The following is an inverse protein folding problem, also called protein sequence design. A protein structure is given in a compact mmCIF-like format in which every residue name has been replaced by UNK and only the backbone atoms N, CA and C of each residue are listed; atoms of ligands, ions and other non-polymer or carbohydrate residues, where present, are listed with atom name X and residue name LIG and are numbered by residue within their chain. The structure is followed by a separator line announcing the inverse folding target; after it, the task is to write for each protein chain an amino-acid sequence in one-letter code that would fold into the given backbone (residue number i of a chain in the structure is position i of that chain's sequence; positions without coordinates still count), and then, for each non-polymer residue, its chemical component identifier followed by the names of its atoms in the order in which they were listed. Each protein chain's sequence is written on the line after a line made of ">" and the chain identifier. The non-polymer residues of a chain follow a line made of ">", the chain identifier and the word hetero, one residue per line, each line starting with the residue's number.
data_IF_530801654182
#
_entry.id   IF_530801654182
#
_cell.length_a   1.000
_cell.length_b   1.000
_cell.length_c   1.000
_cell.angle_alpha   90.00
_cell.angle_beta   90.00
_cell.angle_gamma   90.00
#
_symmetry.space_group_name_H-M   'P 1'
#
loop_
_entity.id
_entity.type
_entity.pdbx_description
1 polymer ?
#
# COMPACT_ATOMS: atom_id res chain seq x y z
N UNK A 1 -9.74 30.39 6.77
CA UNK A 1 -8.66 29.36 7.51
C UNK A 1 -8.81 28.62 6.68
N UNK A 2 -7.47 28.32 6.32
CA UNK A 2 -6.70 27.39 5.53
C UNK A 2 -6.66 26.28 6.73
N UNK A 3 -7.28 25.07 6.16
CA UNK A 3 -7.42 23.88 7.21
C UNK A 3 -6.36 23.29 7.25
N UNK A 4 -5.44 23.38 8.05
CA UNK A 4 -4.08 22.97 7.49
C UNK A 4 -4.01 21.20 7.74
N UNK A 5 -3.66 20.34 7.14
CA UNK A 5 -4.47 18.80 6.66
C UNK A 5 -3.05 18.60 7.83
N UNK A 6 -3.33 17.55 8.81
CA UNK A 6 -2.73 16.74 9.74
C UNK A 6 -1.88 15.50 8.36
N UNK A 7 -0.64 16.14 8.36
CA UNK A 7 0.46 15.30 7.76
C UNK A 7 1.25 14.60 9.06
N UNK A 8 1.19 13.25 9.30
CA UNK A 8 2.33 12.07 9.93
C UNK A 8 2.41 11.14 8.81
N UNK A 9 3.30 11.46 8.72
CA UNK A 9 4.15 9.96 7.87
C UNK A 9 5.88 10.76 7.52
N UNK A 10 6.37 9.62 7.61
CA UNK A 10 7.89 9.80 7.26
C UNK A 10 7.86 10.83 6.05
N UNK A 11 8.07 12.12 5.98
CA UNK A 11 8.52 12.42 4.90
C UNK A 11 9.86 11.97 4.33
N UNK A 12 9.47 10.89 3.28
CA UNK A 12 10.86 10.74 2.59
C UNK A 12 12.14 11.78 1.95
N UNK A 13 13.06 11.75 2.49
CA UNK A 13 14.25 12.92 2.53
C UNK A 13 14.10 13.77 0.82
N UNK A 14 13.81 13.51 0.01
CA UNK A 14 13.79 14.00 -1.08
C UNK A 14 12.19 14.27 -1.73
N UNK A 15 10.78 14.41 -1.14
CA UNK A 15 9.87 14.88 -1.72
C UNK A 15 9.68 16.35 -0.89
N UNK A 16 9.69 17.55 -1.63
CA UNK A 16 9.51 18.78 -1.49
C UNK A 16 8.58 18.98 -1.24
N UNK A 17 8.44 19.41 0.46
CA UNK A 17 6.90 20.00 0.94
C UNK A 17 6.07 20.02 0.25
N UNK A 18 6.49 21.27 -0.96
CA UNK A 18 5.30 21.57 -1.89
C UNK A 18 4.72 20.97 -2.65
N UNK A 19 5.25 20.25 -3.04
CA UNK A 19 4.84 18.81 -4.06
C UNK A 19 4.05 17.95 -2.97
N UNK A 20 4.53 17.66 -1.83
CA UNK A 20 3.19 17.03 -0.90
C UNK A 20 2.04 17.72 -0.31
N UNK A 21 2.25 18.59 -0.06
CA UNK A 21 1.23 19.83 -0.32
C UNK A 21 0.35 19.95 -1.66
N UNK A 22 0.95 19.79 -2.80
CA UNK A 22 -0.06 19.58 -4.15
C UNK A 22 -0.90 18.44 -3.80
N UNK A 23 0.00 17.70 -3.56
CA UNK A 23 -0.34 16.48 -3.80
C UNK A 23 -1.65 16.02 -2.75
N UNK A 24 -1.60 16.61 -1.63
CA UNK A 24 -2.85 15.90 -0.67
C UNK A 24 -3.92 17.30 -0.80
N UNK A 25 -3.27 18.62 -1.22
CA UNK A 25 -4.86 19.35 -1.58
C UNK A 25 -5.74 18.80 -3.07
N UNK A 26 -4.63 17.88 -4.18
CA UNK A 26 -5.40 17.25 -4.92
C UNK A 26 -6.64 16.28 -4.74
N UNK A 27 -6.17 15.55 -3.44
CA UNK A 27 -7.40 14.69 -2.99
C UNK A 27 -8.27 15.26 -2.00
N UNK A 28 -7.91 16.17 -1.55
CA UNK A 28 -8.82 17.41 -0.70
C UNK A 28 -9.63 17.86 -1.39
N UNK A 29 -9.97 18.14 -3.09
CA UNK A 29 -10.69 19.00 -3.74
C UNK A 29 -11.46 17.73 -4.14
N UNK A 30 -10.34 16.61 -4.69
CA UNK A 30 -11.49 15.14 -5.63
C UNK A 30 -12.68 15.05 -4.62
N UNK A 31 -12.22 14.39 -3.51
CA UNK A 31 -13.04 14.31 -2.43
C UNK A 31 -14.18 15.39 -1.99
N UNK A 32 -14.04 16.49 -1.77
CA UNK A 32 -14.87 17.76 -1.54
C UNK A 32 -15.95 17.88 -2.37
N UNK A 33 -15.37 17.53 -4.02
CA UNK A 33 -16.17 17.48 -5.14
C UNK A 33 -17.42 16.88 -5.15
N UNK A 34 -17.03 15.41 -4.61
CA UNK A 34 -17.83 14.39 -4.50
C UNK A 34 -18.83 14.66 -3.09
N UNK A 35 -18.69 15.66 -2.41
CA UNK A 35 -19.67 15.69 -1.09
C UNK A 35 -18.77 14.94 0.05
N UNK A 36 -17.55 14.47 0.16
CA UNK A 36 -16.73 13.49 0.39
C UNK A 36 -16.22 14.53 2.13
N UNK A 37 -16.42 14.84 3.19
CA UNK A 37 -15.99 15.29 3.93
C UNK A 37 -14.98 15.83 4.78
N UNK A 38 -14.68 14.07 5.09
CA UNK A 38 -14.00 13.32 6.20
C UNK A 38 -12.78 12.23 5.55
N UNK A 39 -12.04 11.93 5.75
CA UNK A 39 -11.48 10.90 5.37
C UNK A 39 -10.06 10.41 5.40
N UNK A 40 -9.68 9.12 5.16
CA UNK A 40 -8.06 8.56 5.51
C UNK A 40 -7.51 8.05 4.27
N UNK A 41 -6.25 8.52 3.95
CA UNK A 41 -5.55 7.64 3.18
C UNK A 41 -4.23 6.56 3.81
N UNK A 42 -4.38 5.75 3.25
CA UNK A 42 -3.43 4.72 4.06
C UNK A 42 -2.97 3.80 2.78
N UNK A 43 -1.05 4.39 2.81
CA UNK A 43 -0.44 3.24 2.44
C UNK A 43 0.42 2.32 3.08
N UNK A 44 0.00 1.33 2.97
CA UNK A 44 0.68 -0.04 4.08
C UNK A 44 1.68 -0.93 2.82
N UNK A 45 2.69 -1.77 3.44
CA UNK A 45 2.72 -2.88 3.00
C UNK A 45 2.24 -4.09 3.75
N UNK A 46 1.80 -5.40 2.91
CA UNK A 46 1.14 -6.22 3.70
C UNK A 46 2.25 -6.84 4.71
N UNK A 47 4.15 -6.40 4.98
CA UNK A 47 4.49 -7.04 5.95
C UNK A 47 4.36 -6.42 7.69
N UNK A 48 3.60 -5.36 7.60
CA UNK A 48 2.71 -4.64 9.04
C UNK A 48 3.58 -3.69 9.35
N UNK A 49 4.16 -3.13 8.28
CA UNK A 49 4.81 -1.80 8.93
C UNK A 49 3.95 -1.22 9.31
N UNK A 50 4.71 0.20 9.98
CA UNK A 50 3.34 1.19 10.10
C UNK A 50 3.36 1.95 8.73
N UNK A 51 1.92 2.09 8.54
CA UNK A 51 1.84 3.13 7.05
C UNK A 51 1.72 4.36 6.61
N UNK A 52 1.94 5.33 5.75
CA UNK A 52 1.99 6.37 5.33
C UNK A 52 0.43 7.06 5.68
N UNK A 53 -0.06 7.91 6.47
CA UNK A 53 -1.15 8.64 6.31
C UNK A 53 -1.31 9.89 6.03
N UNK A 54 -2.40 9.82 5.24
CA UNK A 54 -2.80 10.99 4.36
C UNK A 54 -4.46 11.40 5.02
N UNK A 55 -4.67 12.24 5.81
CA UNK A 55 -5.86 12.70 6.42
C UNK A 55 -6.30 14.19 6.47
N UNK A 56 -7.36 14.07 6.56
CA UNK A 56 -8.31 15.44 7.08
C UNK A 56 -8.95 15.17 8.68
N UNK A 57 -8.81 14.24 9.12
CA UNK A 57 -9.31 13.75 10.43
C UNK A 57 -8.82 14.74 11.36
N UNK A 58 -8.78 14.48 12.60
CA UNK A 58 -8.26 15.67 13.74
C UNK A 58 -7.17 15.28 13.68
N UNK A 59 -6.36 15.60 14.02
CA UNK A 59 -4.90 16.00 14.42
C UNK A 59 -4.58 14.73 16.03
N UNK A 60 -5.60 15.44 16.66
CA UNK A 60 -5.31 14.17 18.04
C UNK A 60 -5.94 12.86 17.83
N UNK A 61 -6.81 12.47 16.72
CA UNK A 61 -7.29 11.76 16.89
C UNK A 61 -6.08 10.82 15.81
N UNK A 62 -5.17 11.17 15.06
CA UNK A 62 -4.28 10.70 14.11
C UNK A 62 -2.96 10.42 15.66
N UNK A 63 -2.73 11.48 15.82
CA UNK A 63 -1.60 11.26 17.42
C UNK A 63 -2.21 9.87 18.00
N UNK A 64 -2.87 10.23 18.35
CA UNK A 64 -3.60 8.97 19.20
C UNK A 64 -3.50 7.19 18.51
N UNK A 65 -3.90 7.27 17.19
CA UNK A 65 -3.66 6.47 16.48
C UNK A 65 -2.24 5.80 16.35
N UNK A 66 -1.52 7.10 15.75
CA UNK A 66 0.21 6.59 15.95
C UNK A 66 0.68 5.82 16.81
N UNK A 67 0.59 7.32 18.23
CA UNK A 67 1.56 6.63 19.15
C UNK A 67 0.86 5.06 19.85
N UNK A 68 -0.41 4.85 19.76
CA UNK A 68 -0.38 3.52 20.25
C UNK A 68 -0.72 2.25 19.33
N UNK A 69 0.07 2.71 17.88
CA UNK A 69 0.19 1.75 17.23
C UNK A 69 -1.01 1.03 16.31
N UNK A 70 -2.00 1.79 16.53
CA UNK A 70 -3.94 1.31 16.38
C UNK A 70 -3.88 0.57 14.50
N UNK A 71 -3.04 1.20 14.13
CA UNK A 71 -2.77 0.65 12.90
C UNK A 71 -2.64 -0.87 12.68
N UNK A 72 -1.91 -1.59 14.00
CA UNK A 72 -1.86 -3.19 14.21
C UNK A 72 -2.90 -4.08 14.52
N UNK A 73 -3.96 -2.90 14.86
CA UNK A 73 -5.55 -3.78 14.88
C UNK A 73 -6.41 -3.44 14.72
N UNK A 74 -6.33 -2.16 13.55
CA UNK A 74 -7.23 -1.87 12.16
C UNK A 74 -7.19 -2.56 11.39
N UNK A 75 -8.92 -3.63 11.73
CA UNK A 75 -9.31 -4.54 10.88
C UNK A 75 -9.67 -3.69 9.00
N UNK A 76 -9.98 -2.57 9.23
CA UNK A 76 -9.89 -1.92 7.73
C UNK A 76 -8.69 -2.49 7.21
N UNK A 77 -7.25 -2.13 7.31
CA UNK A 77 -5.96 -2.32 7.38
C UNK A 77 -6.16 -3.54 6.73
N UNK A 78 -6.34 -4.24 7.85
CA UNK A 78 -6.46 -6.26 7.77
C UNK A 78 -7.13 -6.76 6.63
N UNK A 79 -8.54 -6.28 6.45
CA UNK A 79 -9.22 -6.79 5.19
C UNK A 79 -9.16 -5.99 3.82
N UNK A 80 -8.11 -4.46 4.09
CA UNK A 80 -7.62 -4.52 2.78
C UNK A 80 -6.47 -4.89 2.19
N UNK A 81 -5.53 -6.24 2.82
CA UNK A 81 -4.54 -6.73 2.36
C UNK A 81 -5.28 -7.99 1.19
N UNK A 82 -6.69 -8.69 2.03
CA UNK A 82 -7.15 -9.40 1.17
C UNK A 82 -8.17 -9.46 0.14
N UNK A 83 -8.49 -8.23 -0.13
CA UNK A 83 -9.42 -7.88 -1.11
C UNK A 83 -9.53 -6.38 -1.84
N UNK A 84 -9.35 -6.53 -2.77
CA UNK A 84 -9.41 -5.14 -3.88
C UNK A 84 -11.15 -4.88 -4.19
N UNK A 85 -11.91 -5.16 -3.79
CA UNK A 85 -13.55 -4.74 -3.76
C UNK A 85 -13.69 -3.75 -2.67
N UNK A 86 -14.57 -3.04 -2.91
CA UNK A 86 -15.19 -2.05 -1.70
C UNK A 86 -15.59 -2.41 -0.83
N UNK A 87 -15.76 -1.77 -0.09
CA UNK A 87 -16.57 -2.45 1.39
C UNK A 87 -17.25 -1.68 2.56
N UNK A 88 -17.80 -1.59 3.41
CA UNK A 88 -18.43 -1.08 3.87
C UNK A 88 -18.34 -1.44 5.53
N UNK A 89 -18.04 -0.35 6.16
CA UNK A 89 -17.41 -1.16 8.20
C UNK A 89 -18.90 -1.64 8.21
N UNK A 90 -19.99 -1.12 8.36
CA UNK A 90 -21.56 -1.75 8.20
C UNK A 90 -21.70 -3.03 8.43
N UNK A 91 -21.51 -3.39 6.71
CA UNK A 91 -21.53 -4.77 6.61
C UNK A 91 -21.18 -5.60 7.44
N UNK A 92 -19.66 -5.21 6.99
CA UNK A 92 -18.65 -6.30 7.75
C UNK A 92 -18.25 -6.44 9.29
N UNK A 93 -19.28 -6.02 10.24
CA UNK A 93 -19.65 -5.43 11.22
C UNK A 93 -18.06 -5.34 11.99
N UNK A 94 -17.25 -4.43 11.62
CA UNK A 94 -15.49 -4.19 11.84
C UNK A 94 -16.00 -3.19 12.74
N UNK A 95 -17.14 -2.80 13.12
CA UNK A 95 -17.50 -1.53 14.29
C UNK A 95 -17.21 -1.78 15.67
N UNK A 96 -17.44 -3.52 15.72
CA UNK A 96 -17.13 -4.48 17.04
C UNK A 96 -16.23 -5.13 17.14
N UNK A 97 -15.14 -5.18 16.16
CA UNK A 97 -14.05 -6.21 16.27
C UNK A 97 -12.57 -5.68 16.78
N UNK A 98 -12.80 -4.24 17.10
CA UNK A 98 -11.85 -3.92 18.18
C UNK A 98 -12.47 -2.17 19.23
N UNK A 99 -13.02 -2.98 20.28
CA UNK A 99 -13.27 -2.40 21.09
C UNK A 99 -12.41 -0.97 21.72
N UNK A 100 -11.18 -1.13 21.63
CA UNK A 100 -10.34 0.02 21.86
C UNK A 100 -10.31 1.09 20.50
N UNK A 101 -10.11 0.47 19.37
CA UNK A 101 -10.09 1.07 18.12
C UNK A 101 -11.27 1.72 18.44
N UNK A 102 -12.78 1.23 18.31
CA UNK A 102 -13.82 1.51 18.01
C UNK A 102 -13.78 2.48 19.25
N UNK A 103 -13.52 2.55 20.34
CA UNK A 103 -13.79 3.97 21.50
C UNK A 103 -12.90 4.90 21.42
N UNK A 104 -11.61 4.76 20.77
CA UNK A 104 -10.98 5.85 20.45
C UNK A 104 -11.72 6.50 19.06
N UNK A 105 -12.02 6.10 18.08
CA UNK A 105 -13.14 6.71 17.23
C UNK A 105 -13.72 7.38 17.20
N UNK A 106 -14.81 6.81 18.15
CA UNK A 106 -16.15 7.15 18.76
C UNK A 106 -15.97 8.64 19.27
N UNK A 107 -14.59 8.97 20.12
CA UNK A 107 -14.59 10.69 20.50
C UNK A 107 -14.44 11.04 19.31
N UNK A 108 -13.71 10.88 18.54
CA UNK A 108 -14.10 11.88 17.49
C UNK A 108 -14.83 11.85 16.14
N UNK A 109 -16.05 11.05 16.58
CA UNK A 109 -17.27 10.97 15.90
C UNK A 109 -16.90 10.11 14.48
N UNK A 110 -16.10 9.15 14.78
CA UNK A 110 -15.51 8.27 13.13
C UNK A 110 -16.39 7.27 13.84
N UNK A 111 -17.40 7.01 13.42
CA UNK A 111 -18.57 5.79 13.45
C UNK A 111 -19.04 4.93 12.69
N UNK A 112 -18.97 5.28 11.16
CA UNK A 112 -18.91 4.83 10.03
C UNK A 112 -17.91 5.26 8.90
N UNK A 113 -17.85 4.02 7.80
CA UNK A 113 -17.21 4.40 6.89
C UNK A 113 -17.56 3.27 5.91
N UNK A 114 -16.73 3.47 4.53
CA UNK A 114 -16.79 2.89 3.52
C UNK A 114 -14.76 2.99 2.76
N UNK A 115 -14.50 2.10 2.43
CA UNK A 115 -13.13 2.45 2.21
C UNK A 115 -12.83 1.53 0.74
N UNK A 116 -11.81 1.50 0.07
CA UNK A 116 -11.61 1.15 -1.36
C UNK A 116 -10.35 1.10 -1.52
N UNK A 117 -10.10 -0.21 -2.05
CA UNK A 117 -8.60 -0.03 -1.97
C UNK A 117 -7.85 -0.45 -3.09
N UNK A 118 -6.69 0.07 -3.50
CA UNK A 118 -5.69 0.36 -4.44
C UNK A 118 -4.83 -0.83 -4.53
N UNK A 119 -4.52 -1.93 -4.96
CA UNK A 119 -3.55 -2.55 -4.86
C UNK A 119 -2.51 -2.51 -5.96
N UNK A 120 -1.32 -2.47 -5.83
CA UNK A 120 0.12 -2.04 -6.64
C UNK A 120 0.80 -3.65 -6.91
N UNK A 121 1.60 -3.21 -7.85
CA UNK A 121 2.50 -4.50 -8.37
C UNK A 121 3.50 -4.36 -6.76
N UNK A 122 3.44 -5.41 -6.39
CA UNK A 122 4.46 -6.05 -5.36
C UNK A 122 3.70 -5.89 -3.50
N UNK A 123 3.89 -5.42 -2.83
CA UNK A 123 3.44 -5.89 -1.42
C UNK A 123 2.33 -4.51 -0.44
N UNK A 124 2.28 -3.07 -1.61
CA UNK A 124 1.81 -2.71 -1.06
C UNK A 124 0.46 -2.17 -1.45
N UNK A 125 -0.41 -1.37 -0.42
CA UNK A 125 -2.07 -1.27 -0.64
C UNK A 125 -2.12 -0.25 -0.31
N UNK A 126 -3.34 0.55 -1.01
CA UNK A 126 -3.57 1.63 -0.71
C UNK A 126 -4.97 1.90 -0.03
N UNK A 127 -5.34 2.25 0.67
CA UNK A 127 -6.49 2.00 1.06
C UNK A 127 -6.97 3.37 1.43
N UNK A 128 -8.41 3.67 0.92
CA UNK A 128 -8.83 4.91 1.42
C UNK A 128 -10.00 5.07 1.62
N UNK A 129 -9.93 5.27 2.98
CA UNK A 129 -11.54 5.24 3.70
C UNK A 129 -12.27 6.87 3.75
N UNK A 130 -13.79 6.27 3.44
CA UNK A 130 -14.04 7.79 4.16
C UNK A 130 -15.01 7.77 5.43
N UNK A 131 -15.10 8.46 5.78
CA UNK A 131 -15.71 8.30 6.98
C UNK A 131 -16.86 9.30 7.30
N UNK A 132 -17.82 8.90 8.17
CA UNK A 132 -18.95 9.57 8.03
C UNK A 132 -19.19 10.21 9.36
N UNK A 133 -19.75 11.27 9.65
CA UNK A 133 -20.05 11.59 10.71
C UNK A 133 -21.91 11.12 10.76
N UNK A 134 -22.59 11.30 12.14
CA UNK A 134 -23.75 10.79 12.48
C UNK A 134 -25.30 11.69 11.67
N UNK A 135 -24.77 12.45 11.21
CA UNK A 135 -25.53 13.45 10.59
C UNK A 135 -25.79 14.02 9.05
N UNK A 136 -24.48 13.08 8.70
CA UNK A 136 -24.40 13.03 6.82
C UNK A 136 -25.54 12.26 6.32
N UNK A 137 -26.42 12.10 6.14
CA UNK A 137 -27.63 10.66 5.90
C UNK A 137 -27.53 10.43 4.16
N UNK A 138 -26.28 10.91 3.37
CA UNK A 138 -25.98 10.66 2.47
C UNK A 138 -24.92 10.23 1.99
N UNK A 139 -24.33 10.04 2.49
CA UNK A 139 -22.96 8.92 1.90
C UNK A 139 -23.18 7.68 0.99
N UNK A 140 -23.80 7.02 1.55
CA UNK A 140 -24.51 5.86 0.72
C UNK A 140 -24.61 6.16 -0.78
N UNK A 141 -25.61 7.14 -0.84
CA UNK A 141 -25.93 7.74 -1.92
C UNK A 141 -24.83 8.08 -2.90
N UNK A 142 -23.88 8.68 -2.08
CA UNK A 142 -22.61 9.69 -3.14
C UNK A 142 -22.19 8.58 -3.34
N UNK A 143 -21.75 7.03 -2.30
CA UNK A 143 -20.80 5.90 -2.94
C UNK A 143 -21.52 5.83 -3.92
N UNK A 144 -22.97 5.20 -3.68
CA UNK A 144 -23.32 4.22 -4.84
C UNK A 144 -23.63 4.53 -6.26
N UNK A 145 -23.59 6.29 -6.41
CA UNK A 145 -23.19 7.42 -7.67
C UNK A 145 -22.16 7.17 -7.93
N UNK A 146 -20.87 7.67 -7.01
CA UNK A 146 -19.65 7.71 -7.78
C UNK A 146 -18.73 6.58 -6.93
N UNK A 147 -19.18 5.71 -6.80
CA UNK A 147 -17.81 4.11 -6.89
C UNK A 147 -16.96 3.91 -7.38
N UNK A 148 -17.54 3.80 -9.05
CA UNK A 148 -16.16 3.52 -9.97
C UNK A 148 -15.33 4.90 -10.14
N UNK A 149 -15.66 6.17 -10.25
CA UNK A 149 -14.90 7.40 -9.72
C UNK A 149 -14.28 7.57 -8.89
N UNK A 150 -14.47 6.90 -7.71
CA UNK A 150 -13.75 7.10 -6.78
C UNK A 150 -12.38 6.06 -6.53
N UNK A 151 -13.10 4.87 -6.72
CA UNK A 151 -11.92 3.72 -7.23
C UNK A 151 -11.01 3.74 -7.96
N UNK A 152 -11.15 4.52 -9.47
CA UNK A 152 -10.52 5.21 -10.44
C UNK A 152 -9.56 6.06 -9.96
N UNK A 153 -10.32 6.71 -9.38
CA UNK A 153 -9.33 7.75 -8.34
C UNK A 153 -8.78 7.84 -7.96
N UNK A 154 -8.25 6.61 -6.72
CA UNK A 154 -8.01 6.41 -5.79
C UNK A 154 -6.86 5.68 -6.67
N UNK A 155 -6.68 4.72 -7.48
CA UNK A 155 -6.18 3.91 -8.40
C UNK A 155 -4.51 5.18 -8.99
N UNK A 156 -5.36 6.09 -9.68
CA UNK A 156 -4.39 6.99 -9.97
C UNK A 156 -3.51 8.25 -8.83
N UNK A 157 -4.33 8.11 -7.76
CA UNK A 157 -3.63 8.78 -6.66
C UNK A 157 -2.72 7.93 -6.20
N UNK A 158 -3.23 6.40 -5.59
CA UNK A 158 -1.96 5.82 -4.99
C UNK A 158 -0.92 5.36 -6.20
N UNK A 159 -0.94 5.46 -6.96
CA UNK A 159 0.10 4.95 -8.07
C UNK A 159 1.20 6.75 -8.29
N UNK A 160 0.54 7.81 -7.60
CA UNK A 160 1.04 8.71 -7.84
C UNK A 160 1.96 9.06 -6.37
N UNK A 161 0.96 8.56 -5.49
CA UNK A 161 1.89 8.43 -3.88
C UNK A 161 3.36 7.46 -4.22
N UNK A 162 2.81 6.28 -4.72
CA UNK A 162 3.64 5.33 -4.76
C UNK A 162 5.17 5.97 -5.90
N UNK A 163 5.13 7.05 -6.59
CA UNK A 163 5.99 7.62 -7.28
C UNK A 163 7.01 8.63 -6.55
N UNK A 164 6.09 9.33 -5.65
CA UNK A 164 6.45 10.40 -4.80
C UNK A 164 7.55 9.81 -3.84
N UNK A 165 7.20 8.89 -3.36
CA UNK A 165 7.68 8.03 -1.93
C UNK A 165 8.64 6.86 -2.30
N UNK A 166 8.45 6.38 -3.41
CA UNK A 166 9.48 5.60 -3.78
C UNK A 166 10.94 6.41 -5.15
N UNK A 167 10.58 7.73 -5.39
CA UNK A 167 11.56 8.46 -5.65
C UNK A 167 12.64 8.84 -4.10
N UNK A 168 12.18 8.84 -2.94
CA UNK A 168 12.69 9.22 -1.89
C UNK A 168 13.09 7.30 -1.31
N UNK A 169 12.75 6.36 -1.53
CA UNK A 169 12.78 5.04 -0.81
C UNK A 169 13.74 4.56 -2.68
N UNK A 170 14.32 5.16 -3.44
CA UNK A 170 15.34 4.28 -4.15
C UNK A 170 16.56 3.63 -3.25
N UNK A 171 15.68 2.12 -2.73
CA UNK A 171 16.61 1.45 -2.20
C UNK A 171 16.93 0.40 -3.09
N UNK A 172 18.62 0.52 -3.51
CA UNK A 172 18.99 0.17 -4.93
C UNK A 172 18.44 -1.05 -5.64
N UNK A 173 18.11 -2.25 -4.47
CA UNK A 173 16.86 -3.68 -5.21
C UNK A 173 16.11 -3.31 -6.23
N UNK A 174 15.42 -2.08 -6.63
CA UNK A 174 14.31 -1.70 -7.63
C UNK A 174 15.23 -1.57 -8.93
N UNK A 175 16.43 -0.43 -8.91
CA UNK A 175 17.23 -0.15 -10.15
C UNK A 175 18.08 -1.63 -10.32
N UNK A 176 18.35 -2.48 -9.19
CA UNK A 176 19.13 -3.93 -9.73
C UNK A 176 18.83 -4.55 -10.26
N UNK A 177 16.48 -4.85 -10.17
CA UNK A 177 16.11 -5.69 -10.50
C UNK A 177 16.08 -5.46 -12.15
N UNK A 178 15.91 -3.99 -12.51
CA UNK A 178 15.60 -3.84 -13.77
C UNK A 178 16.58 -3.85 -14.70
N UNK A 179 18.17 -3.97 -13.99
CA UNK A 179 19.39 -4.67 -14.71
C UNK A 179 19.41 -6.08 -14.74
N UNK A 180 18.68 -6.54 -14.43
CA UNK A 180 18.48 -7.97 -14.70
C UNK A 180 18.00 -8.40 -16.49
N UNK A 181 18.67 -9.20 -16.87
CA UNK A 181 18.24 -9.36 -18.53
C UNK A 181 16.80 -10.45 -18.08
N UNK A 182 16.14 -10.64 -19.30
CA UNK A 182 15.26 -11.43 -19.10
C UNK A 182 15.40 -12.87 -18.55
N UNK A 183 16.34 -12.88 -19.52
CA UNK A 183 16.83 -14.78 -18.88
C UNK A 183 17.28 -14.68 -17.34
N UNK A 184 18.04 -13.71 -16.86
CA UNK A 184 18.58 -13.37 -15.44
C UNK A 184 16.97 -13.02 -14.46
N UNK A 185 16.21 -12.62 -15.04
CA UNK A 185 14.45 -13.01 -13.99
C UNK A 185 13.90 -14.26 -14.23
N UNK A 186 13.75 -14.95 -15.25
CA UNK A 186 13.20 -16.31 -15.68
C UNK A 186 14.02 -17.13 -15.11
N UNK A 187 15.35 -17.29 -14.67
CA UNK A 187 15.99 -18.11 -13.71
C UNK A 187 15.67 -18.03 -12.24
N UNK A 188 15.74 -16.30 -11.60
CA UNK A 188 15.50 -16.11 -10.30
C UNK A 188 14.01 -16.11 -10.56
N UNK A 189 13.05 -16.09 -11.01
CA UNK A 189 11.67 -16.93 -10.59
C UNK A 189 11.89 -18.25 -10.41
N UNK A 190 12.36 -19.11 -11.31
CA UNK A 190 12.09 -20.77 -11.09
C UNK A 190 12.74 -21.16 -9.39
N UNK A 191 14.30 -19.84 -9.54
CA UNK A 191 14.76 -20.39 -8.08
C UNK A 191 14.15 -19.96 -7.20
N UNK A 192 13.33 -18.71 -7.22
CA UNK A 192 12.81 -18.04 -5.51
C UNK A 192 11.61 -18.96 -5.40
N UNK A 193 10.59 -19.54 -6.27
CA UNK A 193 9.75 -20.52 -6.18
C UNK A 193 10.48 -22.03 -5.72
N UNK A 194 11.62 -22.35 -5.27
CA UNK A 194 12.62 -23.52 -4.53
C UNK A 194 12.84 -24.94 -5.67
N UNK A 195 13.14 -24.50 -6.79
CA UNK A 195 13.33 -25.42 -7.94
C UNK A 195 14.51 -25.37 -7.25
N UNK A 196 15.34 -26.73 -7.95
CA UNK A 196 17.01 -26.90 -7.85
C UNK A 196 17.11 -26.45 -8.99
N UNK A 197 18.63 -26.19 -9.34
CA UNK A 197 19.28 -25.66 -10.52
C UNK A 197 18.83 -26.51 -11.56
N UNK A 198 19.30 -28.52 -11.55
CA UNK A 198 18.63 -28.86 -12.71
C UNK A 198 17.21 -29.50 -12.71
N UNK A 199 16.31 -29.08 -12.06
CA UNK A 199 14.91 -28.83 -12.47
C UNK A 199 14.78 -27.42 -13.20
N UNK A 200 15.45 -26.02 -13.08
CA UNK A 200 15.08 -24.95 -13.23
C UNK A 200 15.79 -25.01 -14.94
N UNK A 201 17.23 -25.88 -15.19
CA UNK A 201 17.70 -25.88 -16.13
C UNK A 201 16.67 -26.58 -17.14
N UNK A 202 16.39 -28.13 -16.64
CA UNK A 202 14.91 -28.51 -17.83
C UNK A 202 13.70 -28.34 -17.92
N UNK A 203 13.81 -27.44 -17.11
CA UNK A 203 12.48 -26.31 -17.61
C UNK A 203 12.97 -25.03 -18.53
N UNK A 204 13.83 -24.18 -18.59
CA UNK A 204 14.19 -23.30 -19.40
C UNK A 204 15.06 -23.75 -20.48
N UNK A 205 15.11 -25.43 -20.72
CA UNK A 205 16.02 -26.20 -21.94
C UNK A 205 17.67 -25.72 -21.85
N UNK A 206 18.49 -25.52 -20.76
CA UNK A 206 19.56 -25.19 -20.91
C UNK A 206 20.26 -25.67 -19.75
N UNK A 207 21.72 -25.95 -19.83
CA UNK A 207 22.36 -26.69 -18.49
C UNK A 207 22.23 -26.26 -17.42
N UNK A 208 22.64 -26.86 -16.74
CA UNK A 208 22.81 -27.02 -14.85
C UNK A 208 23.72 -25.88 -14.64
N UNK A 209 24.45 -25.77 -15.56
CA UNK A 209 25.97 -25.04 -15.37
C UNK A 209 25.84 -23.86 -16.07
N UNK A 210 25.03 -23.14 -17.11
CA UNK A 210 23.77 -21.96 -17.29
C UNK A 210 23.33 -21.67 -16.34
N UNK A 211 22.61 -22.43 -15.45
CA UNK A 211 21.56 -22.06 -14.42
C UNK A 211 22.90 -21.67 -13.76
N UNK A 212 23.75 -22.01 -12.85
CA UNK A 212 25.02 -21.48 -11.52
C UNK A 212 25.49 -20.70 -12.61
N UNK A 213 25.81 -20.40 -13.89
CA UNK A 213 26.47 -18.96 -14.15
C UNK A 213 25.16 -17.83 -13.72
N UNK A 214 24.13 -17.76 -14.61
CA UNK A 214 23.25 -17.13 -14.63
C UNK A 214 22.59 -16.49 -12.76
N UNK A 215 23.23 -17.34 -11.71
CA UNK A 215 22.70 -17.02 -10.56
C UNK A 215 23.49 -16.46 -10.02
N UNK A 216 24.72 -17.22 -10.00
CA UNK A 216 26.05 -16.19 -9.72
C UNK A 216 26.22 -14.89 -10.37
N UNK A 217 25.99 -14.18 -11.58
CA UNK A 217 25.54 -13.03 -11.97
C UNK A 217 24.46 -12.49 -11.51
N UNK A 218 23.28 -13.08 -10.94
CA UNK A 218 22.01 -12.38 -10.04
C UNK A 218 22.75 -11.84 -8.69
N UNK A 219 23.37 -12.78 -8.21
CA UNK A 219 24.01 -12.52 -6.91
C UNK A 219 24.56 -11.43 -6.96
N UNK A 220 25.66 -11.14 -8.08
CA UNK A 220 26.36 -9.79 -7.89
C UNK A 220 25.87 -8.39 -8.47
N UNK A 221 24.45 -9.21 -9.43
CA UNK A 221 23.90 -7.61 -9.45
C UNK A 221 23.10 -7.41 -8.21
N UNK A 222 22.56 -8.50 -7.64
CA UNK A 222 21.57 -7.93 -6.43
C UNK A 222 22.22 -7.96 -5.05
N UNK A 223 23.62 -8.19 -4.82
CA UNK A 223 24.58 -7.92 -3.60
C UNK A 223 24.22 -8.77 -2.89
N UNK A 224 23.35 -9.89 -3.68
CA UNK A 224 23.26 -11.11 -2.06
C UNK A 224 23.97 -12.10 -2.22
N UNK A 225 24.31 -13.14 -1.04
CA UNK A 225 25.16 -14.21 -0.90
C UNK A 225 24.69 -15.51 -0.99
N UNK A 226 22.78 -15.30 -0.60
CA UNK A 226 22.06 -16.24 -0.31
C UNK A 226 20.79 -16.78 -1.31
N UNK A 227 20.67 -18.19 -1.57
CA UNK A 227 19.64 -18.30 -2.36
C UNK A 227 18.08 -18.18 -1.88
N UNK A 228 18.47 -17.86 -0.08
CA UNK A 228 16.90 -17.06 0.44
C UNK A 228 16.19 -15.72 0.09
N UNK A 229 17.94 -14.89 -0.18
CA UNK A 229 17.67 -13.58 -0.32
C UNK A 229 17.34 -13.55 -1.67
N UNK A 230 17.45 -14.12 -2.59
CA UNK A 230 17.42 -14.27 -3.84
C UNK A 230 15.54 -14.13 -3.84
N UNK A 231 15.04 -15.52 -3.04
CA UNK A 231 13.89 -15.59 -2.92
C UNK A 231 13.10 -14.26 -2.23
N UNK A 232 13.48 -13.76 -0.93
CA UNK A 232 12.62 -12.74 -0.45
C UNK A 232 12.71 -11.57 -1.50
N UNK A 233 13.57 -11.45 -2.49
CA UNK A 233 13.76 -10.36 -3.07
C UNK A 233 12.99 -10.48 -4.43
N UNK A 234 12.67 -11.63 -5.14
CA UNK A 234 11.75 -11.43 -5.85
C UNK A 234 10.61 -11.81 -5.35
N UNK A 235 10.20 -12.14 -4.47
CA UNK A 235 8.61 -12.15 -3.79
C UNK A 235 8.46 -10.89 -3.33
N UNK A 236 9.57 -9.97 -2.98
CA UNK A 236 9.42 -8.49 -2.57
C UNK A 236 9.21 -7.59 -3.66
N UNK A 237 9.40 -8.27 -4.45
CA UNK A 237 9.30 -7.49 -6.57
C UNK A 237 8.65 -7.94 -7.36
N UNK A 238 7.42 -8.60 -6.67
CA UNK A 238 6.38 -9.39 -7.75
C UNK A 238 6.75 -10.69 -8.44
N UNK A 239 8.24 -10.92 -8.76
CA UNK A 239 8.33 -11.74 -9.27
C UNK A 239 8.02 -13.42 -9.35
N UNK A 240 7.56 -13.48 -8.39
CA UNK A 240 7.02 -14.88 -8.05
C UNK A 240 5.77 -14.24 -6.84
N UNK A 241 4.35 -15.07 -6.87
CA UNK A 241 3.86 -15.12 -5.79
C UNK A 241 3.87 -16.33 -4.86
N UNK A 242 4.13 -16.38 -3.99
CA UNK A 242 4.43 -17.40 -2.72
C UNK A 242 2.92 -17.28 -1.90
#
# INVERSE_FOLDING_TARGET
>A
MIHQTGVAGVIANNVTTEKFNEFTSNLDHALQSLGVNRYAYFCSERNGSSPSIVTNLPREWLSEYEENALYRIDPVLDISKDTALPFSWLTTGLNNQNQQLSSNALKYKIIEGYSFIAISHGTEVGTLTLCLDKKETGLSSVINKNEAAIQFFLIKYHEQHRQLYNHGLSTKPDAQIKNLSCREKEVLRWIAIGKTYSEAAAILGITERTIKFHVANIKQKLDVYSSRQLASIATKHGLVNV
#
